data_IF_046400332088
#
_entry.id   IF_046400332088
#
_cell.length_a   1.000
_cell.length_b   1.000
_cell.length_c   1.000
_cell.angle_alpha   90.00
_cell.angle_beta   90.00
_cell.angle_gamma   90.00
#
_symmetry.space_group_name_H-M   'P 1'
#
loop_
_entity.id
_entity.type
_entity.pdbx_description
1 polymer ?
#
# COMPACT_ATOMS: atom_id res chain seq x y z
N UNK A 1 11.86 15.53 2.86
CA UNK A 1 10.75 14.22 2.58
C UNK A 1 10.97 13.71 0.87
N UNK A 2 11.39 12.86 0.28
CA UNK A 2 11.16 11.99 -1.25
C UNK A 2 10.02 11.46 -1.07
N UNK A 3 9.26 11.36 -2.29
CA UNK A 3 8.08 10.64 -2.49
C UNK A 3 8.10 9.68 -4.13
N UNK A 4 8.17 8.71 -3.80
CA UNK A 4 7.82 8.38 -5.73
C UNK A 4 6.35 7.07 -5.70
N UNK A 5 5.33 7.73 -6.74
CA UNK A 5 4.72 6.76 -6.67
C UNK A 5 4.82 5.53 -7.62
N UNK A 6 4.48 4.16 -7.69
CA UNK A 6 4.79 3.37 -8.66
C UNK A 6 3.12 3.52 -9.20
N UNK A 7 3.32 3.20 -10.43
CA UNK A 7 1.85 2.78 -11.32
C UNK A 7 2.06 1.75 -11.91
N UNK A 8 3.34 0.98 -11.70
CA UNK A 8 2.62 -0.60 -11.80
C UNK A 8 1.34 -1.06 -10.82
N UNK A 9 0.90 -2.27 -11.22
CA UNK A 9 0.28 -3.90 -10.95
C UNK A 9 0.69 -3.45 -9.44
N UNK A 10 0.35 -3.50 -8.63
CA UNK A 10 0.62 -3.65 -6.81
C UNK A 10 -0.58 -4.75 -6.36
N UNK A 11 -0.09 -5.63 -5.56
CA UNK A 11 -0.65 -6.66 -5.43
C UNK A 11 -0.68 -6.69 -4.11
N UNK A 12 -2.09 -6.67 -3.60
CA UNK A 12 -1.98 -6.24 -1.45
C UNK A 12 -2.68 -7.17 -1.06
N UNK A 13 -2.02 -8.19 -0.05
CA UNK A 13 -2.71 -9.28 0.64
C UNK A 13 -3.63 -8.52 2.11
N UNK A 14 -4.64 -8.34 2.13
CA UNK A 14 -5.30 -8.46 3.57
C UNK A 14 -5.22 -9.47 4.66
N UNK A 15 -5.14 -9.23 5.46
CA UNK A 15 -5.69 -10.28 7.01
C UNK A 15 -6.29 -9.37 7.47
N UNK A 16 -7.52 -9.66 7.56
CA UNK A 16 -8.86 -8.94 8.55
C UNK A 16 -8.81 -7.87 7.76
N UNK A 17 -8.20 -6.76 8.08
CA UNK A 17 -8.82 -5.19 8.18
C UNK A 17 -7.84 -4.47 7.65
N UNK A 18 -6.68 -5.01 7.62
CA UNK A 18 -4.97 -4.05 7.58
C UNK A 18 -4.38 -5.26 6.35
N UNK A 19 -3.47 -4.30 5.83
CA UNK A 19 -2.56 -5.25 4.60
C UNK A 19 -1.48 -5.84 5.10
N UNK A 20 -1.41 -6.72 5.21
CA UNK A 20 0.04 -8.00 5.83
C UNK A 20 1.22 -7.58 4.74
N UNK A 21 1.17 -7.89 3.79
CA UNK A 21 2.11 -7.66 2.68
C UNK A 21 1.72 -6.83 1.19
N UNK A 22 2.83 -6.36 0.60
CA UNK A 22 2.62 -6.72 -0.74
C UNK A 22 3.23 -6.61 -1.55
N UNK A 23 3.31 -6.73 -2.88
CA UNK A 23 4.02 -7.49 -3.72
C UNK A 23 4.21 -6.06 -5.56
N UNK A 24 4.88 -5.44 -5.66
CA UNK A 24 5.45 -4.63 -6.54
C UNK A 24 6.42 -5.45 -7.71
N UNK A 25 5.84 -6.02 -9.36
CA UNK A 25 6.47 -6.46 -10.31
C UNK A 25 7.32 -7.92 -9.25
N UNK A 26 8.81 -8.38 -9.25
CA UNK A 26 9.59 -8.93 -8.56
C UNK A 26 9.88 -8.84 -7.28
N UNK A 27 9.11 -7.86 -6.48
CA UNK A 27 9.94 -7.53 -5.05
C UNK A 27 8.56 -7.23 -3.98
N UNK A 28 8.89 -8.54 -2.93
CA UNK A 28 7.73 -8.49 -1.83
C UNK A 28 8.41 -7.80 -1.11
N UNK A 29 6.89 -6.59 -0.51
CA UNK A 29 7.35 -6.19 0.98
C UNK A 29 6.35 -6.80 2.01
N UNK A 30 7.13 -7.12 3.08
CA UNK A 30 6.66 -7.49 4.55
C UNK A 30 5.94 -5.77 4.92
N UNK A 31 5.09 -6.10 5.29
CA UNK A 31 4.30 -4.68 6.31
C UNK A 31 4.52 -5.32 7.87
N UNK A 32 5.49 -4.77 8.55
CA UNK A 32 5.95 -4.50 9.60
C UNK A 32 5.19 -3.41 11.03
N UNK A 33 4.25 -2.93 10.57
CA UNK A 33 3.29 -2.10 10.89
C UNK A 33 2.44 -1.48 10.44
N UNK A 34 0.85 -1.25 10.61
CA UNK A 34 0.06 -0.86 10.14
C UNK A 34 0.20 0.38 11.13
N UNK A 35 0.04 1.51 10.31
CA UNK A 35 0.50 3.03 10.51
C UNK A 35 -1.32 3.39 11.02
N UNK A 36 -1.89 3.51 9.83
CA UNK A 36 -3.25 4.09 9.63
C UNK A 36 -3.80 3.98 8.55
N UNK A 37 -5.58 3.94 8.32
CA UNK A 37 -5.80 4.30 7.48
C UNK A 37 -6.56 6.09 7.30
N UNK A 38 -5.98 5.83 5.96
CA UNK A 38 -5.78 7.35 5.67
C UNK A 38 -7.30 8.18 4.86
N UNK A 39 -7.94 7.18 4.08
CA UNK A 39 -9.50 6.93 3.33
C UNK A 39 -10.01 5.92 3.31
N UNK A 40 -11.59 6.06 3.57
CA UNK A 40 -12.25 5.09 2.73
C UNK A 40 -13.05 5.65 2.55
N UNK A 41 -13.15 5.31 1.03
CA UNK A 41 -15.07 5.95 0.42
C UNK A 41 -15.24 4.80 -0.29
N UNK A 42 -16.77 4.64 0.46
CA UNK A 42 -17.50 3.65 -0.21
C UNK A 42 -18.68 4.91 -1.29
N UNK A 43 -18.69 4.96 -2.72
CA UNK A 43 -19.27 5.55 -3.48
C UNK A 43 -20.73 4.78 -3.62
N UNK A 44 -21.73 5.31 -3.97
CA UNK A 44 -22.84 4.89 -4.41
C UNK A 44 -23.10 3.61 -4.83
N UNK A 45 -22.05 3.74 -6.12
CA UNK A 45 -21.67 2.56 -6.92
C UNK A 45 -21.19 1.06 -6.33
N UNK A 46 -20.81 1.25 -5.22
CA UNK A 46 -20.56 -0.29 -4.52
C UNK A 46 -18.80 -0.19 -4.65
N UNK A 47 -18.10 0.56 -4.69
CA UNK A 47 -16.83 0.74 -5.04
C UNK A 47 -16.16 1.37 -4.26
N UNK A 48 -15.72 0.47 -3.01
CA UNK A 48 -14.57 1.07 -2.00
C UNK A 48 -13.03 1.70 -2.51
N UNK A 49 -13.28 2.99 -2.39
CA UNK A 49 -11.54 3.71 -2.89
C UNK A 49 -11.16 3.18 -1.28
N UNK A 50 -9.96 2.79 -0.90
CA UNK A 50 -9.02 2.70 0.07
C UNK A 50 -7.79 3.29 0.20
N UNK A 51 -7.63 3.84 1.25
CA UNK A 51 -5.56 4.13 1.42
C UNK A 51 -5.29 3.93 2.75
N UNK A 52 -4.28 3.13 3.18
CA UNK A 52 -3.46 2.94 3.81
C UNK A 52 -2.09 3.31 4.10
N UNK A 53 -1.74 3.82 5.36
CA UNK A 53 -0.14 4.10 5.79
C UNK A 53 0.74 2.48 6.25
N UNK A 54 1.79 2.52 5.76
CA UNK A 54 2.17 1.38 6.35
C UNK A 54 3.86 1.57 6.80
N UNK A 55 4.44 0.46 7.27
CA UNK A 55 5.69 0.89 7.26
C UNK A 55 6.25 -1.04 6.80
N UNK A 56 6.98 -1.01 5.98
CA UNK A 56 7.36 -2.23 5.04
C UNK A 56 8.61 -1.95 4.71
N UNK A 57 9.22 -3.38 4.56
CA UNK A 57 10.57 -3.55 4.24
C UNK A 57 10.60 -4.83 2.85
N UNK A 58 11.39 -5.00 2.01
CA UNK A 58 11.85 -5.50 1.41
C UNK A 58 12.88 -6.55 1.06
N UNK A 59 13.49 -7.43 0.59
CA UNK A 59 14.83 -8.00 1.10
C UNK A 59 15.97 -7.15 0.94
N UNK A 60 16.04 -6.74 -0.31
CA UNK A 60 16.98 -5.63 -0.64
C UNK A 60 16.90 -4.05 -0.30
N UNK A 61 15.78 -3.88 0.02
CA UNK A 61 15.69 -2.72 0.32
C UNK A 61 15.24 -2.41 2.02
N UNK A 62 15.61 -1.04 2.48
CA UNK A 62 15.46 -0.58 3.41
C UNK A 62 14.08 -0.20 3.94
N UNK A 63 14.14 -0.58 5.54
CA UNK A 63 12.22 -0.01 5.73
C UNK A 63 12.11 1.33 5.93
N UNK A 64 10.76 1.27 4.80
CA UNK A 64 10.03 2.66 4.16
C UNK A 64 8.58 2.64 4.70
N UNK A 65 8.04 4.20 4.35
CA UNK A 65 6.75 4.31 4.31
C UNK A 65 6.53 4.14 3.21
N UNK A 66 5.04 3.70 2.75
CA UNK A 66 4.24 3.07 2.03
C UNK A 66 2.97 3.60 2.30
N UNK A 67 2.11 4.54 1.19
CA UNK A 67 0.99 4.43 1.22
C UNK A 67 0.85 3.62 0.02
N UNK A 68 -0.77 2.83 0.32
CA UNK A 68 -1.46 1.45 -0.88
C UNK A 68 -2.88 2.28 -0.86
N UNK A 69 -2.62 2.59 -1.76
CA UNK A 69 -4.38 2.94 -2.57
C UNK A 69 -4.65 1.88 -3.59
N UNK A 70 -6.16 1.28 -3.22
CA UNK A 70 -6.78 0.28 -3.51
C UNK A 70 -8.50 1.70 -4.42
N UNK A 71 -8.04 1.65 -5.70
CA UNK A 71 -9.04 2.19 -6.69
C UNK A 71 -10.14 1.60 -7.75
N UNK A 72 -10.93 1.30 -7.37
CA UNK A 72 -11.49 -0.21 -8.02
C UNK A 72 -11.15 -0.89 -8.20
N UNK A 73 -10.42 -1.84 -7.41
CA UNK A 73 -9.36 -3.05 -7.80
C UNK A 73 -8.62 -2.87 -7.97
N UNK A 74 -8.03 -2.04 -8.31
CA UNK A 74 -6.98 -1.34 -8.95
C UNK A 74 -5.77 -0.94 -7.21
N UNK A 75 -4.37 -1.74 -7.79
CA UNK A 75 -3.50 -1.16 -6.28
C UNK A 75 -2.57 -0.22 -7.05
N UNK A 76 -2.40 0.75 -5.93
CA UNK A 76 -1.34 1.82 -6.60
C UNK A 76 -0.46 2.38 -5.17
N UNK A 77 1.14 2.12 -5.44
CA UNK A 77 2.05 2.44 -4.11
C UNK A 77 2.61 3.45 -3.92
N UNK A 78 2.85 4.69 -3.41
CA UNK A 78 3.80 5.01 -2.75
C UNK A 78 4.94 5.37 -1.74
N UNK A 79 6.09 5.22 -2.12
CA UNK A 79 7.16 5.30 -1.05
C UNK A 79 7.61 6.66 -0.74
N UNK A 80 7.76 6.40 0.62
CA UNK A 80 8.30 8.00 1.12
C UNK A 80 9.85 7.43 1.63
N UNK A 81 10.36 8.69 2.08
CA UNK A 81 11.94 8.47 2.72
C UNK A 81 12.37 10.03 3.04
N UNK A 82 13.74 10.05 3.80
CA UNK A 82 14.34 11.43 3.53
C UNK A 82 15.96 10.96 3.20
#
# INVERSE_FOLDING_TARGET
>A
MKRRTCDHPVQVEIRGDSPACFRQDDCDYEVITFLKMLAFRRPQDGVDTQLWQVRARSADAPERTYELECDHGHWRMTAFWC
#
